data_IF_743313031200
#
_entry.id   IF_743313031200
#
_cell.length_a   1.000
_cell.length_b   1.000
_cell.length_c   1.000
_cell.angle_alpha   90.00
_cell.angle_beta   90.00
_cell.angle_gamma   90.00
#
_symmetry.space_group_name_H-M   'P 1'
#
loop_
_entity.id
_entity.type
_entity.pdbx_description
1 polymer ?
#
# COMPACT_ATOMS: atom_id res chain seq x y z
N UNK A 1 -24.08 -1.79 2.80
CA UNK A 1 -23.98 -0.39 3.28
C UNK A 1 -24.97 0.63 2.99
N UNK A 2 -25.82 1.32 3.95
CA UNK A 2 -26.68 1.70 3.46
C UNK A 2 -26.54 3.42 3.64
N UNK A 3 -26.66 4.32 2.78
CA UNK A 3 -26.77 5.68 3.56
C UNK A 3 -28.56 6.01 4.27
N UNK A 4 -28.17 6.90 5.07
CA UNK A 4 -29.48 7.76 5.21
C UNK A 4 -30.55 8.18 4.51
N UNK A 5 -29.41 8.81 3.57
CA UNK A 5 -30.54 9.89 3.19
C UNK A 5 -30.74 9.45 1.51
N UNK A 6 -30.55 8.09 0.91
CA UNK A 6 -31.18 7.73 -0.22
C UNK A 6 -31.34 6.03 -0.24
N UNK A 7 -32.15 5.84 -0.21
CA UNK A 7 -33.01 4.16 0.40
C UNK A 7 -32.54 2.86 -0.98
N UNK A 8 -30.88 3.37 -1.72
CA UNK A 8 -30.63 2.96 -2.84
C UNK A 8 -29.44 1.31 -1.84
N UNK A 9 -29.61 0.60 -2.04
CA UNK A 9 -29.23 -0.39 -1.44
C UNK A 9 -27.15 -0.63 -2.42
N UNK A 10 -26.57 -0.16 -1.54
CA UNK A 10 -25.25 -0.11 -2.43
C UNK A 10 -24.41 -0.89 -1.77
N UNK A 11 -24.19 -2.37 -2.45
CA UNK A 11 -23.21 -3.12 -2.52
C UNK A 11 -22.39 -3.38 -2.98
N UNK A 12 -21.32 -2.67 -2.20
CA UNK A 12 -19.98 -2.39 -2.38
C UNK A 12 -19.69 -0.88 -2.57
N UNK A 13 -19.72 -0.05 -3.54
CA UNK A 13 -19.12 1.28 -3.78
C UNK A 13 -20.22 2.42 -4.16
N UNK A 14 -20.10 3.29 -3.09
CA UNK A 14 -20.92 4.60 -2.90
C UNK A 14 -20.42 5.53 -3.46
N UNK A 15 -21.05 6.69 -4.34
CA UNK A 15 -20.25 8.02 -4.63
C UNK A 15 -21.15 8.95 -3.71
N UNK A 16 -20.27 10.06 -3.04
CA UNK A 16 -20.77 10.56 -2.09
C UNK A 16 -20.16 11.93 -2.61
N UNK A 17 -21.12 13.08 -2.95
CA UNK A 17 -20.71 13.88 -3.37
C UNK A 17 -20.37 15.12 -2.24
N UNK A 18 -19.04 15.32 -2.01
CA UNK A 18 -18.98 16.60 -1.18
C UNK A 18 -19.22 18.23 -1.51
N UNK A 19 -20.20 19.09 -1.07
CA UNK A 19 -20.61 19.79 -2.03
C UNK A 19 -20.87 20.92 -0.79
N UNK A 20 -20.24 20.95 0.52
CA UNK A 20 -19.82 21.86 1.77
C UNK A 20 -18.74 21.74 1.86
N UNK A 21 -18.03 22.77 2.77
CA UNK A 21 -16.89 22.54 2.98
C UNK A 21 -16.51 21.95 4.46
N UNK A 22 -17.72 21.24 4.73
CA UNK A 22 -18.07 20.43 5.56
C UNK A 22 -19.19 19.53 5.43
N UNK A 23 -19.31 17.92 5.44
CA UNK A 23 -20.31 16.97 4.90
C UNK A 23 -20.18 15.98 5.46
N UNK A 24 -21.26 15.61 6.92
CA UNK A 24 -21.51 14.37 7.30
C UNK A 24 -22.20 12.61 6.17
N UNK A 25 -22.02 12.11 6.30
CA UNK A 25 -22.47 10.82 5.69
C UNK A 25 -22.67 9.93 6.76
N UNK A 26 -23.90 8.89 6.88
CA UNK A 26 -24.03 8.15 8.05
C UNK A 26 -24.74 7.15 7.34
N UNK A 27 -24.05 5.70 7.68
CA UNK A 27 -24.10 4.55 7.37
C UNK A 27 -24.65 3.71 8.15
N UNK A 28 -25.63 2.95 8.00
CA UNK A 28 -26.26 2.16 8.97
C UNK A 28 -26.35 0.90 8.61
N UNK A 29 -26.57 -0.03 9.46
CA UNK A 29 -26.54 -1.78 9.57
C UNK A 29 -24.77 -2.26 9.07
N UNK A 30 -24.14 -1.42 9.26
CA UNK A 30 -23.00 -1.85 9.40
C UNK A 30 -22.48 -2.58 10.65
N UNK A 31 -22.43 -3.98 10.47
CA UNK A 31 -21.72 -5.12 11.35
C UNK A 31 -20.67 -5.06 12.04
N UNK A 32 -19.12 -4.51 11.18
CA UNK A 32 -18.30 -4.13 11.89
C UNK A 32 -18.01 -3.02 11.55
N UNK A 33 -16.67 -2.62 12.09
CA UNK A 33 -15.99 -1.52 12.01
C UNK A 33 -15.38 -1.48 10.70
N UNK A 34 -15.79 -0.62 9.72
CA UNK A 34 -15.23 -0.96 8.00
C UNK A 34 -13.74 0.06 8.02
N UNK A 35 -13.26 -0.53 7.14
CA UNK A 35 -11.80 0.35 7.25
C UNK A 35 -12.02 1.25 5.23
N UNK A 36 -12.35 2.69 5.71
CA UNK A 36 -12.80 2.97 4.57
C UNK A 36 -11.36 3.14 3.22
N UNK A 37 -12.15 2.47 2.06
CA UNK A 37 -11.34 2.99 0.51
C UNK A 37 -11.94 4.24 0.00
N UNK A 38 -11.15 5.13 0.01
CA UNK A 38 -12.11 6.25 -0.21
C UNK A 38 -11.26 6.71 -2.09
N UNK A 39 -11.94 7.68 -2.53
CA UNK A 39 -11.34 7.98 -4.25
C UNK A 39 -10.63 6.88 -5.45
N UNK A 40 -11.46 6.15 -4.96
CA UNK A 40 -11.78 4.24 -5.97
C UNK A 40 -11.65 5.43 -7.53
N UNK A 41 -10.73 4.10 -8.12
CA UNK A 41 -11.32 5.17 -9.76
C UNK A 41 -11.02 6.45 -10.10
N UNK A 42 -9.99 7.27 -8.76
CA UNK A 42 -9.54 8.46 -9.42
C UNK A 42 -10.97 9.37 -9.44
N UNK A 43 -11.80 9.50 -8.88
CA UNK A 43 -13.02 9.66 -8.42
C UNK A 43 -13.13 11.38 -8.29
N UNK A 44 -12.01 11.73 -7.55
CA UNK A 44 -12.14 13.23 -7.63
C UNK A 44 -10.29 13.55 -7.76
N UNK A 45 -9.73 14.61 -8.26
CA UNK A 45 -8.48 15.21 -8.62
C UNK A 45 -8.04 16.29 -6.85
N UNK A 46 -8.10 15.43 -5.73
CA UNK A 46 -7.76 15.86 -4.83
C UNK A 46 -6.91 15.48 -3.88
N UNK A 47 -6.41 15.86 -2.91
CA UNK A 47 -5.05 15.39 -2.02
C UNK A 47 -5.95 14.96 -0.88
N UNK A 48 -6.04 13.55 -0.56
CA UNK A 48 -6.53 13.03 0.56
C UNK A 48 -5.67 12.92 1.55
N UNK A 49 -6.18 13.75 2.91
CA UNK A 49 -5.54 13.37 4.28
C UNK A 49 -6.54 12.63 5.06
N UNK A 50 -6.12 11.33 4.74
CA UNK A 50 -6.74 10.29 5.90
C UNK A 50 -5.71 9.57 6.65
N UNK A 51 -5.75 9.58 8.02
CA UNK A 51 -5.32 8.66 9.09
C UNK A 51 -5.52 7.19 9.50
N UNK A 52 -5.04 6.48 8.77
CA UNK A 52 -4.82 4.76 8.70
C UNK A 52 -4.31 4.54 9.52
N UNK A 53 -4.69 3.50 10.37
CA UNK A 53 -3.65 2.77 11.49
C UNK A 53 -2.77 1.14 10.50
N UNK A 54 -1.73 1.20 11.04
CA UNK A 54 -0.71 -0.54 10.36
C UNK A 54 -1.67 -1.11 9.94
N UNK A 55 -2.85 -1.77 10.79
CA UNK A 55 -3.74 -2.93 10.46
C UNK A 55 -4.60 -2.20 9.34
N UNK A 56 -5.17 -1.02 9.57
CA UNK A 56 -6.36 -0.96 8.26
C UNK A 56 -5.25 -0.58 7.40
N UNK A 57 -4.12 0.35 6.95
CA UNK A 57 -3.18 0.24 5.49
C UNK A 57 -2.81 -1.44 5.51
N UNK A 58 -2.70 -2.44 5.89
CA UNK A 58 -2.14 -4.23 5.95
C UNK A 58 -3.48 -4.05 5.34
N UNK A 59 -4.51 -4.32 5.86
CA UNK A 59 -5.59 -4.90 5.49
C UNK A 59 -6.20 -4.30 3.93
N UNK A 60 -5.71 -2.60 3.62
CA UNK A 60 -6.35 -2.27 2.13
C UNK A 60 -5.57 -2.95 1.51
N UNK A 61 -3.85 -2.79 1.83
CA UNK A 61 -3.46 -3.65 0.47
C UNK A 61 -3.24 -4.86 0.37
N UNK A 62 -4.13 -5.55 1.61
CA UNK A 62 -4.45 -7.24 0.55
C UNK A 62 -5.49 -7.55 0.28
N UNK A 63 -6.82 -6.77 1.00
CA UNK A 63 -7.92 -7.15 0.17
C UNK A 63 -8.88 -6.20 -0.64
N UNK A 64 -7.99 -4.92 -0.74
CA UNK A 64 -8.93 -3.88 -1.46
C UNK A 64 -8.89 -4.19 -2.95
N UNK A 65 -10.19 -4.08 -3.58
CA UNK A 65 -10.68 -3.78 -4.93
C UNK A 65 -9.58 -3.30 -6.25
N UNK A 66 -9.43 -2.02 -5.32
CA UNK A 66 -9.07 -1.26 -6.27
C UNK A 66 -7.46 -0.74 -6.41
N UNK A 67 -7.08 -1.31 -7.51
CA UNK A 67 -5.50 -1.86 -7.61
C UNK A 67 -4.71 -0.45 -7.19
N UNK A 68 -4.93 0.50 -7.20
CA UNK A 68 -4.38 2.06 -6.83
C UNK A 68 -4.03 2.44 -5.54
N UNK A 69 -5.52 1.93 -5.05
CA UNK A 69 -6.18 2.27 -3.57
C UNK A 69 -5.30 1.07 -2.97
N UNK A 70 -4.69 -0.24 -2.91
CA UNK A 70 -3.92 -1.14 -2.87
C UNK A 70 -2.24 -0.68 -2.71
N UNK A 71 -1.98 -0.25 -3.63
CA UNK A 71 -0.61 0.80 -4.33
C UNK A 71 -0.33 1.51 -2.46
N UNK A 72 -1.72 2.51 -2.48
CA UNK A 72 -0.95 4.32 -2.27
C UNK A 72 -1.17 3.69 -0.71
N UNK A 73 -2.25 2.07 -0.64
CA UNK A 73 -1.73 1.81 1.06
C UNK A 73 -0.11 0.65 1.41
N UNK A 74 0.28 0.42 0.55
CA UNK A 74 1.35 -0.46 0.31
C UNK A 74 2.53 0.99 0.83
N UNK A 75 2.27 2.11 -0.02
CA UNK A 75 3.65 3.60 0.26
C UNK A 75 3.19 3.57 1.41
N UNK A 76 2.24 4.01 2.11
CA UNK A 76 2.13 4.89 3.41
C UNK A 76 2.48 3.85 4.38
N UNK A 77 2.10 2.59 4.59
CA UNK A 77 2.50 1.14 5.43
C UNK A 77 3.64 1.85 5.58
N UNK A 78 4.56 1.52 4.11
CA UNK A 78 6.29 1.73 3.96
C UNK A 78 6.67 2.88 4.96
N UNK A 79 6.00 3.91 4.54
CA UNK A 79 6.16 5.14 4.90
C UNK A 79 6.49 4.95 6.34
N UNK A 80 5.08 4.69 7.03
CA UNK A 80 5.43 4.92 8.28
C UNK A 80 6.35 3.93 9.23
N UNK A 81 6.55 2.57 8.34
CA UNK A 81 7.97 1.58 9.10
C UNK A 81 9.00 2.66 8.96
N UNK A 82 9.46 2.68 7.85
CA UNK A 82 10.70 3.78 7.08
C UNK A 82 10.91 5.19 8.25
N UNK A 83 9.95 5.72 8.80
CA UNK A 83 9.72 7.15 9.99
C UNK A 83 10.25 6.13 10.97
N UNK A 84 9.86 5.06 11.77
CA UNK A 84 10.15 4.65 12.90
C UNK A 84 11.47 4.08 12.53
N UNK A 85 12.04 3.15 11.66
CA UNK A 85 13.20 3.22 11.09
C UNK A 85 14.39 3.95 11.21
N UNK A 86 13.92 5.43 10.78
CA UNK A 86 14.72 6.50 10.62
C UNK A 86 14.89 7.04 11.40
N UNK A 87 14.23 6.75 12.86
CA UNK A 87 14.23 7.31 14.40
C UNK A 87 14.73 6.65 15.01
N UNK A 88 14.89 5.01 15.07
CA UNK A 88 15.82 4.31 15.24
C UNK A 88 17.28 4.26 14.55
N UNK A 89 17.31 4.48 13.95
CA UNK A 89 18.81 4.76 13.49
C UNK A 89 19.51 5.83 14.25
N UNK A 90 18.69 6.78 14.40
CA UNK A 90 19.43 8.19 14.94
C UNK A 90 19.57 7.45 16.75
N UNK A 91 18.72 7.07 17.03
CA UNK A 91 19.37 6.30 18.48
C UNK A 91 20.13 4.74 18.54
N UNK A 92 20.97 4.64 17.12
CA UNK A 92 21.60 3.53 17.48
C UNK A 92 21.26 2.27 17.78
N UNK A 93 19.75 1.89 17.44
CA UNK A 93 18.81 1.00 17.75
C UNK A 93 18.72 0.23 16.31
N UNK A 94 18.89 -0.97 16.57
CA UNK A 94 17.89 -2.27 15.02
C UNK A 94 17.22 -2.52 15.54
N UNK A 95 15.74 -1.75 14.62
CA UNK A 95 14.51 -2.00 14.91
C UNK A 95 14.37 -3.34 14.13
N UNK A 96 13.47 -4.30 14.98
CA UNK A 96 12.71 -5.61 14.14
C UNK A 96 12.20 -5.24 12.75
N UNK A 97 12.14 -6.62 11.93
CA UNK A 97 11.61 -5.95 10.79
C UNK A 97 9.96 -6.18 11.00
N UNK A 98 9.02 -5.16 10.84
CA UNK A 98 7.31 -5.07 10.82
C UNK A 98 6.74 -6.25 10.31
N UNK A 99 6.20 -6.91 11.32
CA UNK A 99 5.32 -7.96 11.07
C UNK A 99 3.86 -8.12 10.51
N UNK A 100 3.28 -6.81 10.28
CA UNK A 100 2.39 -6.26 9.70
C UNK A 100 2.71 -6.10 8.23
N UNK A 101 3.60 -4.95 8.23
CA UNK A 101 4.01 -4.82 6.65
C UNK A 101 4.85 -6.53 5.94
N UNK A 102 5.34 -6.97 6.80
CA UNK A 102 6.17 -8.58 6.15
C UNK A 102 4.63 -9.51 5.61
N UNK A 103 3.46 -9.41 6.64
CA UNK A 103 2.74 -10.23 6.16
C UNK A 103 1.98 -10.02 5.05
N UNK A 104 1.95 -8.52 4.72
CA UNK A 104 1.03 -8.28 3.84
C UNK A 104 1.48 -8.26 2.45
N UNK A 105 2.93 -8.14 2.62
CA UNK A 105 3.89 -8.36 1.02
C UNK A 105 3.80 -9.54 0.94
N UNK A 106 4.25 -10.61 1.89
CA UNK A 106 3.75 -12.44 1.68
C UNK A 106 2.68 -12.85 0.93
N UNK A 107 1.37 -12.39 1.30
CA UNK A 107 -0.08 -11.79 0.83
C UNK A 107 0.00 -11.65 -0.77
N UNK A 108 0.32 -10.65 -1.11
CA UNK A 108 0.73 -10.33 -2.49
C UNK A 108 1.53 -11.48 -2.93
N UNK A 109 2.24 -11.57 -2.98
CA UNK A 109 3.02 -12.68 -3.59
C UNK A 109 2.40 -14.05 -3.50
N UNK A 110 1.39 -14.38 -2.73
CA UNK A 110 0.57 -16.02 -2.77
C UNK A 110 -0.87 -15.52 -3.50
N UNK A 111 -1.29 -14.13 -3.79
CA UNK A 111 -1.97 -14.12 -4.80
C UNK A 111 -2.26 -13.71 -6.23
N UNK A 112 -2.14 -14.90 -6.54
CA UNK A 112 -2.21 -15.27 -8.02
C UNK A 112 -3.04 -14.52 -8.82
N UNK A 113 -4.24 -13.87 -8.47
CA UNK A 113 -5.27 -13.21 -9.48
C UNK A 113 -4.74 -11.91 -9.17
N UNK A 114 -3.76 -10.95 -8.79
CA UNK A 114 -3.51 -10.00 -9.06
C UNK A 114 -2.96 -9.27 -9.97
N UNK A 115 -2.77 -8.44 -10.58
CA UNK A 115 -1.60 -8.40 -11.73
C UNK A 115 -0.47 -8.03 -11.18
N UNK A 116 0.61 -8.89 -12.11
CA UNK A 116 1.69 -8.93 -11.38
C UNK A 116 2.82 -7.43 -11.41
N UNK A 117 2.28 -6.95 -12.86
CA UNK A 117 2.96 -5.49 -12.99
C UNK A 117 2.62 -4.71 -11.75
N UNK A 118 1.29 -4.62 -11.40
CA UNK A 118 0.37 -3.74 -9.94
C UNK A 118 1.54 -4.49 -8.76
N UNK A 119 1.60 -5.84 -8.82
CA UNK A 119 2.01 -6.30 -7.70
C UNK A 119 3.86 -6.24 -7.61
N UNK A 120 4.25 -5.55 -8.31
CA UNK A 120 5.98 -5.54 -9.01
C UNK A 120 6.35 -4.26 -8.22
N UNK A 121 4.77 -3.67 -8.43
CA UNK A 121 4.85 -1.72 -8.42
C UNK A 121 4.66 -1.70 -6.78
N UNK A 122 3.77 -2.47 -6.16
CA UNK A 122 3.98 -2.19 -4.56
C UNK A 122 5.08 -2.58 -3.88
N UNK A 123 5.93 -3.49 -4.72
CA UNK A 123 7.23 -4.10 -3.97
C UNK A 123 8.43 -2.45 -4.31
N UNK A 124 7.96 -2.00 -4.50
CA UNK A 124 8.79 -0.24 -4.87
C UNK A 124 8.60 0.33 -3.53
N UNK A 125 9.67 0.62 -2.83
CA UNK A 125 9.80 1.39 -1.54
C UNK A 125 9.57 2.43 -1.62
N UNK A 126 9.13 3.50 -1.11
CA UNK A 126 8.83 4.96 -1.08
C UNK A 126 10.47 5.23 -1.52
N UNK A 127 10.24 6.41 -2.26
CA UNK A 127 11.82 6.73 -2.68
C UNK A 127 12.23 7.29 -1.32
N UNK A 128 13.87 7.18 -1.58
CA UNK A 128 14.67 8.52 -0.89
C UNK A 128 13.97 9.92 -0.47
N UNK A 129 14.33 10.79 -2.07
CA UNK A 129 13.15 12.16 -2.45
C UNK A 129 11.94 11.95 -1.40
N UNK A 130 11.08 11.26 -1.93
CA UNK A 130 9.55 11.43 -0.92
C UNK A 130 10.18 10.69 0.27
N UNK A 131 10.45 10.51 0.92
CA UNK A 131 10.85 10.44 2.17
C UNK A 131 11.15 11.87 2.80
N UNK A 132 12.35 12.28 1.78
CA UNK A 132 12.67 13.60 2.62
C UNK A 132 11.99 14.56 2.10
N UNK A 133 10.84 14.48 1.48
CA UNK A 133 9.74 15.67 1.24
C UNK A 133 8.96 15.54 2.49
N UNK A 134 8.47 14.64 3.34
CA UNK A 134 7.70 14.55 4.15
C UNK A 134 8.05 14.61 5.50
N UNK A 135 9.66 14.29 5.92
CA UNK A 135 10.08 14.64 6.94
C UNK A 135 10.88 16.12 7.38
N UNK A 136 10.61 16.45 8.90
CA UNK A 136 10.98 17.76 9.41
C UNK A 136 12.44 18.06 8.64
N UNK A 137 12.56 19.55 8.50
CA UNK A 137 14.43 20.16 8.31
C UNK A 137 14.63 19.83 9.58
N UNK A 138 15.78 19.92 9.64
CA UNK A 138 17.05 19.47 8.60
C UNK A 138 16.60 17.67 8.35
N UNK A 139 17.31 17.63 6.81
CA UNK A 139 16.80 16.27 6.26
C UNK A 139 17.72 15.53 6.96
N UNK A 140 17.66 14.39 7.41
CA UNK A 140 18.50 13.19 7.37
C UNK A 140 18.81 12.28 6.39
N UNK A 141 19.65 12.68 5.49
CA UNK A 141 20.01 11.39 4.40
C UNK A 141 20.52 10.45 4.56
N UNK A 142 21.19 10.62 5.95
CA UNK A 142 22.17 8.89 6.40
C UNK A 142 21.36 8.15 7.03
N UNK A 143 20.08 8.65 7.93
CA UNK A 143 19.32 7.85 8.07
C UNK A 143 18.03 7.44 7.22
N UNK A 144 17.76 8.41 6.31
CA UNK A 144 16.70 7.82 4.96
C UNK A 144 17.53 6.59 4.34
N UNK A 145 18.46 7.22 4.01
CA UNK A 145 19.56 5.61 3.27
C UNK A 145 19.37 4.70 4.21
N UNK A 146 19.65 4.24 4.87
CA UNK A 146 20.23 2.92 5.96
C UNK A 146 18.65 2.62 6.01
N UNK A 147 17.76 3.22 6.19
CA UNK A 147 16.53 2.65 6.83
C UNK A 147 16.10 2.19 5.47
N UNK A 148 16.08 2.52 4.84
CA UNK A 148 15.64 2.09 3.32
C UNK A 148 16.22 0.93 2.68
N UNK A 149 17.42 0.86 2.67
CA UNK A 149 18.33 -0.15 2.67
C UNK A 149 18.10 -1.35 3.26
N UNK A 150 18.00 -0.83 4.45
CA UNK A 150 17.89 -1.98 5.76
C UNK A 150 16.62 -2.84 5.33
N UNK A 151 15.32 -2.31 5.49
CA UNK A 151 14.13 -2.31 5.02
C UNK A 151 14.23 -3.57 3.87
N UNK A 152 14.62 -2.93 2.79
CA UNK A 152 14.65 -3.62 1.21
C UNK A 152 15.59 -4.68 1.99
N UNK A 153 17.03 -5.19 2.39
CA UNK A 153 17.23 -5.90 2.73
C UNK A 153 16.45 -7.13 3.15
N UNK A 154 15.79 -6.72 4.98
CA UNK A 154 15.50 -7.77 5.31
C UNK A 154 14.27 -8.21 4.35
N UNK A 155 13.26 -7.56 3.70
CA UNK A 155 12.30 -7.89 3.35
C UNK A 155 13.05 -8.86 2.35
N UNK A 156 13.70 -8.35 1.44
CA UNK A 156 13.90 -9.60 0.40
C UNK A 156 14.63 -10.72 1.44
N UNK A 157 15.04 -10.75 2.28
CA UNK A 157 15.75 -12.38 2.65
C UNK A 157 14.25 -12.59 3.49
N UNK A 158 13.54 -11.88 4.14
CA UNK A 158 12.31 -12.98 4.38
C UNK A 158 11.62 -13.77 3.65
N UNK A 159 11.43 -13.05 2.86
CA UNK A 159 10.27 -13.51 1.20
C UNK A 159 11.36 -14.21 0.65
N UNK A 160 12.57 -14.38 0.93
CA UNK A 160 13.44 -14.98 -0.55
C UNK A 160 12.78 -16.00 -1.29
N UNK A 161 12.02 -17.12 -0.38
CA UNK A 161 11.53 -18.27 -1.23
C UNK A 161 10.04 -18.19 -1.76
N UNK A 162 9.33 -17.03 -1.44
CA UNK A 162 8.13 -16.54 -2.00
C UNK A 162 8.58 -15.71 -4.00
N UNK A 163 9.45 -14.75 -3.40
CA UNK A 163 10.03 -14.21 -4.71
C UNK A 163 10.77 -14.98 -5.55
N UNK A 164 11.21 -16.18 -5.15
CA UNK A 164 11.80 -16.70 -6.10
C UNK A 164 10.79 -17.92 -6.87
N UNK A 165 9.98 -18.50 -5.92
CA UNK A 165 8.55 -18.77 -6.49
C UNK A 165 8.24 -18.21 -8.04
N UNK A 166 7.48 -17.12 -6.93
CA UNK A 166 6.76 -15.83 -8.21
C UNK A 166 7.37 -15.60 -9.15
N UNK A 167 9.01 -15.74 -9.38
CA UNK A 167 10.15 -15.40 -10.33
C UNK A 167 9.50 -16.67 -11.20
N UNK A 168 10.01 -17.71 -10.62
CA UNK A 168 9.96 -19.04 -11.70
C UNK A 168 8.79 -19.04 -12.16
N UNK A 169 7.40 -18.84 -11.69
CA UNK A 169 5.97 -18.74 -12.19
C UNK A 169 5.81 -18.16 -13.08
N UNK A 170 5.99 -16.28 -12.87
CA UNK A 170 6.49 -15.06 -14.31
C UNK A 170 7.13 -15.44 -15.20
N UNK A 171 8.57 -15.83 -14.83
CA UNK A 171 9.51 -15.99 -16.04
C UNK A 171 9.07 -16.45 -17.15
N UNK A 172 9.09 -15.71 -18.19
CA UNK A 172 9.00 -16.09 -19.94
C UNK A 172 10.81 -16.59 -20.30
N UNK A 173 9.95 -18.48 -20.97
CA UNK A 173 10.88 -19.14 -21.25
C UNK A 173 10.79 -19.11 -22.99
N UNK A 174 10.01 -18.16 -23.57
CA UNK A 174 9.72 -18.78 -25.18
C UNK A 174 10.46 -17.27 -25.59
N UNK A 175 10.71 -17.07 -26.97
CA UNK A 175 10.79 -15.86 -27.51
C UNK A 175 10.54 -14.97 -27.68
N UNK A 176 10.80 -13.77 -27.66
CA UNK A 176 9.97 -12.64 -27.27
C UNK A 176 8.88 -11.99 -28.20
N UNK A 177 7.72 -12.09 -27.55
CA UNK A 177 6.82 -11.92 -28.20
C UNK A 177 5.79 -10.71 -28.10
N UNK A 178 5.54 -9.65 -28.97
CA UNK A 178 4.54 -8.24 -28.24
C UNK A 178 3.85 -8.86 -28.18
N UNK A 179 3.58 -8.51 -26.83
CA UNK A 179 1.75 -8.62 -26.50
C UNK A 179 2.02 -8.14 -24.74
N UNK A 180 0.45 -7.45 -24.53
CA UNK A 180 0.07 -6.82 -23.23
C UNK A 180 0.72 -7.84 -22.03
N UNK A 181 0.51 -8.70 -22.38
CA UNK A 181 1.34 -10.06 -21.28
C UNK A 181 2.94 -9.43 -21.00
N UNK A 182 3.42 -9.03 -22.20
CA UNK A 182 4.78 -9.33 -22.17
C UNK A 182 5.53 -7.99 -21.87
N UNK A 183 4.46 -6.55 -22.19
CA UNK A 183 4.63 -5.57 -21.81
C UNK A 183 4.61 -5.30 -20.13
N UNK A 184 3.44 -5.86 -19.48
CA UNK A 184 3.30 -6.06 -18.19
C UNK A 184 4.71 -7.18 -17.67
N UNK A 185 5.47 -7.25 -17.67
CA UNK A 185 6.68 -8.41 -17.43
C UNK A 185 7.99 -7.62 -17.30
#
# INVERSE_FOLDING_TARGET
>A
LQLTDNAARSTGNAVLELKASQQTFTFINVKEKPVPSVLRGFSAPVKLECELSRDELAFLMSHDSDGFNRWDASQQLSVQVLCDRIVAYNKKQQPELDPQLLNAFSRLLQDTSLDQSMVARMFDLPSELYLAELLPRPIDVDGIHHARQGLRKELAQALRPQLLETFERTASRGAYEYSDAAVAR
#
